data_IF_062548582935
#
_entry.id   IF_062548582935
#
_cell.length_a   1.000
_cell.length_b   1.000
_cell.length_c   1.000
_cell.angle_alpha   90.00
_cell.angle_beta   90.00
_cell.angle_gamma   90.00
#
_symmetry.space_group_name_H-M   'P 1'
#
loop_
_entity.id
_entity.type
_entity.pdbx_description
1 polymer ?
#
# COMPACT_ATOMS: atom_id res chain seq x y z
N UNK A 1 -27.64 -19.95 -6.68
CA UNK A 1 -28.18 -18.50 -6.65
C UNK A 1 -28.06 -17.66 -7.69
N UNK A 2 -28.97 -17.02 -8.43
CA UNK A 2 -29.31 -16.48 -9.58
C UNK A 2 -28.95 -15.11 -9.64
N UNK A 3 -27.83 -14.63 -9.84
CA UNK A 3 -27.25 -13.16 -10.47
C UNK A 3 -28.15 -12.03 -10.94
N UNK A 4 -29.07 -12.63 -11.50
CA UNK A 4 -29.50 -11.92 -12.51
C UNK A 4 -30.78 -11.08 -11.62
N UNK A 5 -31.44 -12.30 -11.24
CA UNK A 5 -32.58 -11.52 -10.52
C UNK A 5 -32.39 -10.88 -8.98
N UNK A 6 -31.31 -10.14 -8.95
CA UNK A 6 -30.88 -9.28 -7.58
C UNK A 6 -30.67 -8.24 -7.84
N UNK A 7 -30.61 -8.17 -9.93
CA UNK A 7 -30.18 -6.55 -10.49
C UNK A 7 -31.79 -6.04 -10.75
N UNK A 8 -33.02 -6.84 -10.52
CA UNK A 8 -34.02 -6.01 -10.95
C UNK A 8 -34.95 -5.84 -9.76
N UNK A 9 -34.35 -6.26 -9.04
CA UNK A 9 -35.30 -5.91 -7.65
C UNK A 9 -34.44 -4.64 -7.23
N UNK A 10 -33.52 -4.12 -7.77
CA UNK A 10 -32.49 -2.73 -7.34
C UNK A 10 -33.03 -1.92 -7.55
N UNK A 11 -33.73 -2.05 -8.85
CA UNK A 11 -34.28 -0.78 -9.77
C UNK A 11 -35.23 0.15 -8.86
N UNK A 12 -36.08 -0.35 -7.92
CA UNK A 12 -37.53 0.25 -7.43
C UNK A 12 -37.27 0.73 -6.33
N UNK A 13 -35.88 1.14 -5.99
CA UNK A 13 -36.18 1.81 -4.42
C UNK A 13 -35.96 3.49 -4.64
N UNK A 14 -36.62 4.20 -3.22
CA UNK A 14 -37.23 5.51 -2.87
C UNK A 14 -36.13 6.49 -2.08
N UNK A 15 -36.52 7.72 -1.92
CA UNK A 15 -35.27 8.85 -1.78
C UNK A 15 -35.31 9.15 -0.47
N UNK A 16 -35.17 8.13 0.61
CA UNK A 16 -35.27 9.22 1.80
C UNK A 16 -33.81 9.13 2.26
N UNK A 17 -32.90 8.89 1.80
CA UNK A 17 -31.38 8.47 1.73
C UNK A 17 -30.50 9.70 2.62
N UNK A 18 -31.19 10.99 2.61
CA UNK A 18 -30.73 12.26 2.92
C UNK A 18 -30.11 12.44 4.24
N UNK A 19 -31.03 11.72 5.53
CA UNK A 19 -30.87 12.32 6.70
C UNK A 19 -29.50 11.94 7.65
N UNK A 20 -29.17 10.09 7.40
CA UNK A 20 -28.12 9.39 7.82
C UNK A 20 -26.55 9.88 7.38
N UNK A 21 -26.00 10.73 6.60
CA UNK A 21 -24.62 11.03 6.11
C UNK A 21 -23.75 11.86 7.43
N UNK A 22 -24.75 12.86 7.89
CA UNK A 22 -24.21 13.50 9.38
C UNK A 22 -23.93 13.36 10.23
N UNK A 23 -24.10 12.07 10.43
CA UNK A 23 -24.06 11.55 11.85
C UNK A 23 -22.42 11.00 11.38
N UNK A 24 -22.23 10.20 10.83
CA UNK A 24 -21.05 9.18 10.35
C UNK A 24 -19.97 9.97 10.28
N UNK A 25 -19.87 11.57 9.85
CA UNK A 25 -18.84 13.07 9.10
C UNK A 25 -18.91 13.01 10.69
N UNK A 26 -19.51 13.32 11.86
CA UNK A 26 -19.29 14.02 13.14
C UNK A 26 -18.61 13.06 13.84
N UNK A 27 -18.50 11.70 13.62
CA UNK A 27 -17.51 10.51 14.56
C UNK A 27 -16.20 10.36 13.69
N UNK A 28 -15.58 10.11 12.50
CA UNK A 28 -14.60 10.47 11.68
C UNK A 28 -13.95 11.97 12.11
N UNK A 29 -14.73 12.88 12.07
CA UNK A 29 -14.17 14.41 12.73
C UNK A 29 -13.88 13.76 13.85
N UNK A 30 -14.24 13.20 15.22
CA UNK A 30 -13.67 12.90 15.93
C UNK A 30 -12.11 12.63 16.42
N UNK A 31 -12.79 11.52 15.25
CA UNK A 31 -11.32 10.25 15.24
C UNK A 31 -10.18 11.29 14.58
N UNK A 32 -10.35 12.07 13.78
CA UNK A 32 -9.60 12.99 13.34
C UNK A 32 -8.96 14.25 13.91
N UNK A 33 -9.89 14.15 15.25
CA UNK A 33 -9.27 15.06 16.40
C UNK A 33 -8.51 14.71 17.19
N UNK A 34 -8.50 13.49 17.60
CA UNK A 34 -8.19 12.85 18.54
C UNK A 34 -6.27 12.72 18.09
N UNK A 35 -6.18 13.01 16.62
CA UNK A 35 -4.64 13.03 16.34
C UNK A 35 -3.73 14.53 17.44
N UNK A 36 -4.56 14.95 17.48
CA UNK A 36 -4.32 16.59 18.37
C UNK A 36 -3.76 16.42 20.11
N UNK A 37 -4.58 16.23 20.59
CA UNK A 37 -4.32 15.94 22.27
C UNK A 37 -4.99 14.92 23.16
N UNK A 38 -4.73 14.39 24.07
CA UNK A 38 -5.15 13.36 24.98
C UNK A 38 -5.55 14.14 26.20
N UNK A 39 -6.94 13.30 25.64
CA UNK A 39 -8.02 13.19 27.31
C UNK A 39 -8.43 12.05 27.36
N UNK A 40 -8.13 10.94 28.13
CA UNK A 40 -9.08 9.69 28.40
C UNK A 40 -9.68 10.27 29.54
N UNK A 41 -11.69 10.00 28.89
CA UNK A 41 -12.44 9.80 29.70
C UNK A 41 -13.77 8.48 29.17
N UNK A 42 -13.77 7.52 29.53
CA UNK A 42 -14.76 6.57 29.31
C UNK A 42 -15.81 6.59 29.48
N UNK A 43 -16.94 6.96 28.77
CA UNK A 43 -18.74 5.59 29.44
C UNK A 43 -18.95 5.41 27.87
N UNK A 44 -20.29 4.39 28.59
CA UNK A 44 -20.61 3.49 27.28
C UNK A 44 -21.82 3.66 27.27
N UNK A 45 -22.07 3.28 26.22
CA UNK A 45 -23.50 3.12 25.14
C UNK A 45 -23.84 2.31 24.43
N UNK A 46 -24.22 1.19 24.49
CA UNK A 46 -25.39 -0.27 24.00
C UNK A 46 -26.20 0.44 23.03
N UNK A 47 -26.48 0.60 21.93
CA UNK A 47 -27.49 0.58 21.34
C UNK A 47 -27.42 -0.14 19.78
N UNK A 48 -28.18 -1.43 19.96
CA UNK A 48 -28.31 -2.64 18.62
C UNK A 48 -29.69 -2.14 17.99
N UNK A 49 -29.34 -1.31 16.68
CA UNK A 49 -30.57 -1.55 15.60
C UNK A 49 -30.25 -1.65 14.47
N UNK A 50 -30.59 -2.99 14.25
CA UNK A 50 -31.26 -3.78 12.94
C UNK A 50 -31.83 -3.10 11.94
N UNK A 51 -30.70 -2.75 10.84
CA UNK A 51 -31.77 -2.41 9.79
C UNK A 51 -30.87 -2.51 8.64
N UNK A 52 -31.03 -3.19 7.93
CA UNK A 52 -29.86 -3.48 6.52
C UNK A 52 -30.61 -2.30 5.27
N UNK A 53 -29.05 -1.75 4.82
CA UNK A 53 -29.29 -0.42 4.38
C UNK A 53 -28.44 -1.10 2.73
N UNK A 54 -29.64 -0.52 1.84
CA UNK A 54 -28.77 -0.71 0.06
C UNK A 54 -27.75 0.09 -0.04
N UNK A 55 -26.79 -0.74 -0.50
CA UNK A 55 -25.29 0.04 -0.90
C UNK A 55 -24.95 0.90 -1.97
N UNK A 56 -24.37 2.31 -1.45
CA UNK A 56 -23.34 2.46 -2.34
C UNK A 56 -22.03 1.55 -1.93
N UNK A 57 -21.94 0.60 -2.76
CA UNK A 57 -20.42 -0.64 -2.42
C UNK A 57 -19.93 -0.35 -0.86
N UNK A 58 -20.70 -0.36 0.31
CA UNK A 58 -19.90 -0.42 1.69
C UNK A 58 -19.00 -1.29 1.57
N UNK A 59 -19.12 -3.18 0.83
CA UNK A 59 -18.67 -3.76 0.53
C UNK A 59 -17.31 -3.15 -0.13
N UNK A 60 -17.20 -2.70 -0.59
CA UNK A 60 -15.89 -2.05 -1.99
C UNK A 60 -14.90 -1.33 -0.73
N UNK A 61 -15.77 -0.69 0.08
CA UNK A 61 -14.57 0.41 1.02
C UNK A 61 -14.04 -0.28 1.94
N UNK A 62 -14.72 -1.27 2.79
CA UNK A 62 -14.59 -2.01 3.67
C UNK A 62 -13.18 -3.29 3.29
N UNK A 63 -13.48 -3.58 1.86
CA UNK A 63 -12.18 -4.29 1.28
C UNK A 63 -10.73 -3.56 0.67
N UNK A 64 -11.42 -2.19 0.61
CA UNK A 64 -9.99 -1.20 0.45
C UNK A 64 -9.10 -0.91 1.76
N UNK A 65 -10.04 -1.30 2.74
CA UNK A 65 -9.36 -1.05 4.48
C UNK A 65 -8.80 -2.04 4.65
N UNK A 66 -9.40 -3.38 4.54
CA UNK A 66 -8.77 -4.94 4.59
C UNK A 66 -7.97 -4.78 3.84
N UNK A 67 -7.64 -4.51 2.69
CA UNK A 67 -6.05 -4.92 1.41
C UNK A 67 -5.12 -4.12 2.26
N UNK A 68 -5.61 -2.78 2.48
CA UNK A 68 -4.72 -2.01 2.76
C UNK A 68 -3.92 -2.65 4.29
N UNK A 69 -4.83 -2.84 5.47
CA UNK A 69 -4.37 -3.82 6.34
C UNK A 69 -3.63 -4.88 6.05
N UNK A 70 -3.64 -5.39 5.21
CA UNK A 70 -3.28 -6.68 4.84
C UNK A 70 -1.69 -6.47 4.27
N UNK A 71 -0.97 -4.90 3.62
CA UNK A 71 -0.45 -4.70 2.80
C UNK A 71 0.22 -4.02 4.27
N UNK A 72 -0.11 -3.24 5.46
CA UNK A 72 0.69 -2.39 6.46
C UNK A 72 0.96 -3.70 7.63
N UNK A 73 0.37 -5.01 7.02
CA UNK A 73 1.06 -5.96 8.17
C UNK A 73 1.99 -6.69 7.44
N UNK A 74 2.27 -6.78 5.87
CA UNK A 74 3.47 -6.86 5.54
C UNK A 74 4.56 -6.41 5.52
N UNK A 75 4.43 -5.13 5.30
CA UNK A 75 5.94 -4.11 5.62
C UNK A 75 5.73 -4.32 6.92
N UNK A 76 5.13 -4.08 8.05
CA UNK A 76 5.25 -3.97 9.27
C UNK A 76 6.36 -5.15 9.82
N UNK A 77 5.66 -6.67 9.31
CA UNK A 77 6.45 -8.17 9.70
C UNK A 77 7.67 -7.72 9.06
N UNK A 78 7.97 -7.26 7.39
CA UNK A 78 9.24 -7.44 6.87
C UNK A 78 9.94 -6.29 8.01
N UNK A 79 9.79 -5.30 8.07
CA UNK A 79 10.92 -4.70 9.06
C UNK A 79 11.24 -4.85 10.25
N UNK A 80 9.97 -5.91 10.98
CA UNK A 80 10.06 -6.57 12.62
C UNK A 80 11.28 -7.51 12.20
N UNK A 81 10.82 -8.13 11.00
CA UNK A 81 11.93 -9.19 11.05
C UNK A 81 13.46 -9.31 11.12
N UNK A 82 13.67 -8.02 10.13
CA UNK A 82 15.16 -7.17 9.52
C UNK A 82 15.53 -6.80 10.76
N UNK A 83 15.18 -5.71 11.80
CA UNK A 83 15.51 -5.57 13.02
C UNK A 83 15.63 -6.69 14.09
N UNK A 84 15.31 -7.99 14.24
CA UNK A 84 15.36 -9.06 14.92
C UNK A 84 14.18 -9.19 16.17
N UNK A 85 13.16 -8.45 15.64
CA UNK A 85 11.68 -8.30 16.74
C UNK A 85 11.25 -9.74 16.62
N UNK A 86 11.22 -10.34 15.06
CA UNK A 86 10.23 -11.11 14.75
C UNK A 86 10.69 -12.16 14.02
N UNK A 87 10.58 -13.32 14.87
CA UNK A 87 11.58 -14.51 14.23
C UNK A 87 10.75 -14.71 12.36
N UNK A 88 11.52 -15.58 11.34
CA UNK A 88 11.53 -16.31 10.17
C UNK A 88 10.54 -16.99 10.38
N UNK A 89 10.18 -17.77 9.29
CA UNK A 89 9.36 -18.71 9.15
C UNK A 89 10.20 -19.80 9.80
N UNK A 90 11.12 -20.11 9.73
CA UNK A 90 12.14 -21.22 10.55
C UNK A 90 12.53 -21.17 11.96
N UNK A 91 12.07 -19.86 12.52
CA UNK A 91 11.80 -19.79 13.75
C UNK A 91 12.98 -18.84 14.05
N UNK A 92 13.63 -18.73 13.49
CA UNK A 92 15.33 -17.99 13.79
C UNK A 92 15.09 -16.71 13.55
N UNK A 93 15.67 -15.94 14.53
CA UNK A 93 15.88 -14.35 14.54
C UNK A 93 17.00 -13.70 13.48
N UNK A 94 16.82 -12.91 12.61
CA UNK A 94 18.12 -12.45 11.98
C UNK A 94 19.00 -11.75 12.92
N UNK A 95 20.17 -11.79 12.41
CA UNK A 95 21.36 -11.94 13.04
C UNK A 95 20.85 -9.92 13.53
N UNK A 96 21.68 -9.04 14.92
CA UNK A 96 21.51 -7.88 15.71
C UNK A 96 22.77 -7.14 14.68
N UNK A 97 23.46 -7.51 13.59
CA UNK A 97 24.27 -6.86 12.84
C UNK A 97 24.17 -6.73 11.36
N UNK A 98 22.73 -7.60 10.55
CA UNK A 98 22.51 -7.59 9.46
C UNK A 98 21.82 -6.14 9.21
N UNK A 99 21.44 -5.20 10.05
CA UNK A 99 21.70 -3.83 9.96
C UNK A 99 22.55 -3.15 9.98
N UNK A 100 22.85 -2.34 9.03
CA UNK A 100 24.60 -1.48 9.60
C UNK A 100 24.06 -0.65 10.82
N UNK A 101 24.67 -0.27 11.68
CA UNK A 101 24.81 0.41 12.94
C UNK A 101 24.20 1.93 12.61
N UNK A 102 24.43 2.55 11.24
CA UNK A 102 24.34 3.50 11.19
C UNK A 102 23.31 3.78 9.94
N UNK A 103 22.50 2.63 9.85
CA UNK A 103 21.32 2.76 9.54
C UNK A 103 19.94 2.59 10.35
N UNK A 104 20.23 1.59 11.61
CA UNK A 104 19.61 1.68 12.40
C UNK A 104 18.40 2.46 13.18
N UNK A 105 18.64 3.57 13.08
CA UNK A 105 17.50 4.10 13.57
C UNK A 105 16.50 4.75 12.44
N UNK A 106 16.80 4.59 11.00
CA UNK A 106 16.14 4.97 10.07
C UNK A 106 15.16 3.53 9.42
N UNK A 107 15.64 2.65 10.12
CA UNK A 107 14.97 1.14 9.50
C UNK A 107 13.73 1.37 10.95
N UNK A 108 14.01 1.77 12.24
CA UNK A 108 13.79 1.46 13.24
C UNK A 108 12.14 3.21 13.19
N UNK A 109 12.25 3.78 12.45
CA UNK A 109 11.51 4.61 12.04
C UNK A 109 10.25 3.77 11.11
N UNK A 110 10.94 3.83 10.19
CA UNK A 110 9.92 2.97 9.24
C UNK A 110 9.30 2.16 9.53
N UNK A 111 9.70 0.82 10.79
CA UNK A 111 8.97 0.12 11.60
C UNK A 111 7.56 0.39 12.20
N UNK A 112 8.05 1.75 12.95
CA UNK A 112 7.16 2.12 13.61
C UNK A 112 5.92 3.11 13.24
N UNK A 113 6.45 3.20 11.97
CA UNK A 113 5.41 3.85 10.96
C UNK A 113 4.08 2.92 10.69
N UNK A 114 4.59 1.66 10.23
CA UNK A 114 3.82 0.64 9.97
C UNK A 114 2.98 -0.21 10.59
N UNK A 115 3.37 0.16 12.25
CA UNK A 115 3.05 -0.38 13.40
C UNK A 115 1.98 0.55 13.53
N UNK A 116 2.25 1.90 13.19
CA UNK A 116 0.94 3.14 13.03
C UNK A 116 -0.17 2.89 12.43
N UNK A 117 0.19 2.40 10.94
CA UNK A 117 -0.82 2.53 10.25
C UNK A 117 -1.24 1.02 10.00
N UNK A 118 -0.81 0.21 10.62
CA UNK A 118 -1.88 -0.83 11.38
C UNK A 118 -2.77 -1.00 12.08
N UNK A 119 -2.47 -0.42 12.95
CA UNK A 119 -3.02 -0.08 14.77
C UNK A 119 -4.16 1.38 14.37
N UNK A 120 -3.86 1.76 13.40
CA UNK A 120 -5.30 2.92 13.11
C UNK A 120 -6.16 2.15 12.23
N UNK A 121 -5.78 1.05 10.78
CA UNK A 121 -6.48 0.32 10.14
C UNK A 121 -7.27 -0.57 10.78
N UNK A 122 -6.52 -1.10 11.59
CA UNK A 122 -7.38 -2.34 12.39
C UNK A 122 -8.84 -1.19 13.23
N UNK A 123 -8.01 -0.14 14.20
CA UNK A 123 -9.31 0.75 14.88
C UNK A 123 -10.27 1.48 13.70
N UNK A 124 -10.33 1.50 12.29
CA UNK A 124 -10.98 1.91 11.70
C UNK A 124 -11.94 1.03 11.15
N UNK A 125 -11.67 -0.09 10.94
CA UNK A 125 -12.43 -1.66 10.60
C UNK A 125 -13.07 -1.73 11.59
N UNK A 126 -12.51 -2.05 13.52
CA UNK A 126 -13.14 -2.33 14.34
C UNK A 126 -14.30 -1.30 15.05
N UNK A 127 -14.06 -0.17 14.62
CA UNK A 127 -15.14 0.96 14.37
C UNK A 127 -16.14 0.78 13.48
N UNK A 128 -16.10 0.33 12.55
CA UNK A 128 -16.93 0.27 10.92
C UNK A 128 -17.76 -1.07 11.21
N UNK A 129 -17.64 -1.83 12.78
CA UNK A 129 -18.28 -3.18 12.38
C UNK A 129 -18.25 -4.00 12.09
N UNK A 130 -16.72 -4.59 10.85
CA UNK A 130 -15.97 -5.17 10.44
C UNK A 130 -15.44 -6.14 11.03
N UNK A 131 -15.13 -7.34 10.97
CA UNK A 131 -14.12 -8.51 11.37
C UNK A 131 -12.92 -7.98 10.35
N UNK A 132 -11.78 -7.27 11.54
CA UNK A 132 -10.62 -7.41 11.51
C UNK A 132 -9.43 -8.27 10.80
N UNK A 133 -9.23 -8.63 9.62
CA UNK A 133 -8.58 -9.66 8.96
C UNK A 133 -7.32 -10.03 10.03
N UNK A 134 -7.08 -11.52 10.06
CA UNK A 134 -6.15 -11.62 10.67
C UNK A 134 -4.77 -11.90 10.34
N UNK A 135 -4.04 -11.19 10.91
CA UNK A 135 -2.07 -10.66 10.27
C UNK A 135 -1.98 -12.11 9.42
N UNK A 136 -1.31 -11.81 8.40
CA UNK A 136 -1.43 -13.47 7.37
C UNK A 136 0.33 -13.81 8.20
N UNK A 137 0.78 -14.91 7.74
CA UNK A 137 1.96 -15.66 7.68
C UNK A 137 2.84 -15.35 6.45
N UNK A 138 3.77 -14.08 7.13
CA UNK A 138 4.76 -14.16 6.08
C UNK A 138 6.12 -14.96 5.93
N UNK A 139 6.53 -14.91 4.69
CA UNK A 139 7.48 -15.71 4.32
C UNK A 139 8.42 -14.71 3.07
N UNK A 140 9.06 -13.28 3.50
CA UNK A 140 9.39 -12.47 2.98
C UNK A 140 10.95 -13.21 1.60
N UNK A 141 11.46 -14.68 1.47
CA UNK A 141 12.00 -15.36 0.60
C UNK A 141 11.26 -15.74 -0.30
N UNK A 142 9.93 -15.29 -0.81
CA UNK A 142 9.17 -15.69 -1.72
C UNK A 142 9.07 -16.94 -1.90
N UNK A 143 9.70 -18.35 -1.26
CA UNK A 143 9.11 -19.13 -0.89
C UNK A 143 8.23 -19.84 -0.53
N UNK A 144 7.23 -18.88 -0.15
CA UNK A 144 6.20 -19.59 0.43
C UNK A 144 6.17 -20.75 1.35
N UNK A 145 7.21 -20.47 2.54
CA UNK A 145 7.05 -21.55 3.64
C UNK A 145 7.84 -22.88 2.69
N UNK A 146 9.03 -23.03 2.05
CA UNK A 146 9.37 -23.97 0.76
C UNK A 146 8.54 -24.59 0.33
N UNK A 147 7.05 -24.07 -0.24
CA UNK A 147 5.99 -24.69 -1.08
C UNK A 147 6.60 -24.31 -2.96
N UNK A 148 8.12 -23.18 -2.88
CA UNK A 148 8.46 -22.92 -3.83
C UNK A 148 9.76 -22.46 -4.00
N UNK A 149 10.60 -22.86 -5.03
CA UNK A 149 12.06 -22.11 -5.28
C UNK A 149 12.16 -20.50 -4.81
N UNK A 150 12.94 -19.82 -3.46
CA UNK A 150 13.19 -18.71 -3.18
C UNK A 150 12.89 -17.72 -3.86
N UNK A 151 12.77 -16.96 -4.27
CA UNK A 151 12.83 -15.86 -5.42
C UNK A 151 13.81 -14.50 -4.69
N UNK A 152 14.12 -14.50 -3.18
CA UNK A 152 15.02 -14.00 -2.64
C UNK A 152 15.55 -14.58 -1.39
N UNK A 153 16.40 -15.52 -1.94
CA UNK A 153 16.70 -16.65 -0.48
C UNK A 153 17.88 -15.85 0.63
N UNK A 154 18.01 -14.75 0.27
CA UNK A 154 19.03 -14.40 1.01
C UNK A 154 18.53 -12.93 1.71
N UNK A 155 17.46 -12.49 1.43
CA UNK A 155 16.85 -11.42 1.59
C UNK A 155 16.99 -11.03 3.34
N UNK A 156 17.81 -11.86 4.08
CA UNK A 156 17.74 -11.23 5.83
C UNK A 156 19.38 -11.77 6.06
N UNK A 157 20.38 -11.82 4.74
CA UNK A 157 21.65 -12.21 5.07
C UNK A 157 22.09 -11.29 4.06
N UNK A 158 21.83 -10.65 3.07
CA UNK A 158 22.28 -10.02 2.64
C UNK A 158 21.71 -8.87 2.61
N UNK A 159 22.14 -7.77 2.80
CA UNK A 159 21.20 -6.36 3.07
C UNK A 159 21.15 -5.20 2.04
N UNK A 160 21.56 -5.46 0.72
CA UNK A 160 21.43 -5.07 -0.35
C UNK A 160 19.88 -5.86 -1.25
N UNK A 161 20.15 -7.39 -0.87
CA UNK A 161 18.69 -7.67 -1.71
C UNK A 161 17.50 -7.47 -0.75
N UNK A 162 17.78 -7.29 0.71
CA UNK A 162 16.37 -6.12 1.86
C UNK A 162 16.33 -5.24 1.16
N UNK A 163 17.19 -4.12 0.54
CA UNK A 163 17.00 -3.57 -0.06
C UNK A 163 16.15 -2.80 -1.28
N UNK A 164 16.39 -4.34 -1.95
CA UNK A 164 15.64 -4.31 -3.04
C UNK A 164 14.18 -5.09 -3.20
N UNK A 165 13.98 -5.90 -1.87
CA UNK A 165 12.58 -6.60 -1.51
C UNK A 165 11.43 -4.83 -0.50
N UNK A 166 12.39 -4.39 0.29
CA UNK A 166 11.93 -3.03 0.74
C UNK A 166 11.81 -2.37 -0.36
N UNK A 167 12.05 -2.01 -1.40
CA UNK A 167 11.75 -0.65 -2.45
C UNK A 167 10.48 -1.32 -2.97
N UNK A 168 10.38 -2.84 -3.16
CA UNK A 168 9.59 -2.98 -3.98
C UNK A 168 7.96 -3.44 -3.10
N UNK A 169 8.16 -3.85 -1.82
CA UNK A 169 6.67 -3.77 -1.00
C UNK A 169 6.67 -1.98 -1.00
N UNK A 170 7.66 -0.91 -0.88
CA UNK A 170 7.44 -0.01 -0.37
C UNK A 170 6.48 0.98 -1.69
N UNK A 171 7.29 0.97 -2.41
CA UNK A 171 6.56 1.02 -4.12
C UNK A 171 5.07 0.56 -4.38
N UNK A 172 5.05 -0.64 -4.10
CA UNK A 172 3.69 -1.27 -4.35
C UNK A 172 2.72 -1.29 -3.05
N UNK A 173 2.91 -0.52 -2.13
CA UNK A 173 2.18 0.21 -1.39
C UNK A 173 1.46 1.76 -1.50
N UNK A 174 2.75 2.89 -1.90
CA UNK A 174 2.10 4.18 -2.83
C UNK A 174 0.90 3.35 -3.71
N UNK A 175 1.68 2.60 -4.69
CA UNK A 175 0.84 2.16 -5.82
C UNK A 175 -0.83 1.55 -5.55
N UNK A 176 -0.26 0.68 -4.71
CA UNK A 176 -1.92 0.04 -3.99
C UNK A 176 -2.85 1.37 -3.26
N UNK A 177 -2.27 1.73 -2.55
CA UNK A 177 -3.24 3.09 -2.41
C UNK A 177 -3.52 4.27 -3.04
N UNK A 178 -2.71 4.70 -4.06
CA UNK A 178 -2.99 5.32 -5.22
C UNK A 178 -4.24 4.56 -6.28
N UNK A 179 -3.86 3.19 -6.50
CA UNK A 179 -5.49 2.72 -7.03
C UNK A 179 -6.50 2.33 -6.37
N UNK A 180 -6.53 2.33 -4.92
CA UNK A 180 -7.70 3.04 -4.32
C UNK A 180 -8.63 4.02 -3.95
N UNK A 181 -7.93 4.79 -4.21
CA UNK A 181 -8.37 6.39 -4.39
C UNK A 181 -9.96 6.63 -5.21
N UNK A 182 -9.99 5.37 -5.74
CA UNK A 182 -10.88 5.94 -6.28
C UNK A 182 -12.83 5.75 -5.85
N UNK A 183 -12.00 4.17 -5.14
CA UNK A 183 -13.45 3.73 -4.31
C UNK A 183 -13.50 4.71 -3.19
N UNK A 184 -12.66 5.61 -2.66
CA UNK A 184 -12.53 6.06 -1.49
C UNK A 184 -12.88 7.74 -1.59
N UNK A 185 -13.21 8.24 -2.66
CA UNK A 185 -13.31 8.87 -3.64
C UNK A 185 -15.08 10.02 -2.47
N UNK A 186 -15.72 9.22 -2.09
CA UNK A 186 -16.86 9.70 -1.88
C UNK A 186 -16.87 9.81 -0.40
N UNK A 187 -15.97 9.48 0.05
CA UNK A 187 -15.88 9.81 1.96
C UNK A 187 -14.53 10.12 1.95
N UNK A 188 -14.85 11.56 2.01
CA UNK A 188 -13.29 12.61 2.48
C UNK A 188 -12.77 12.29 3.80
N UNK A 189 -13.40 11.53 4.72
CA UNK A 189 -12.54 11.03 5.21
C UNK A 189 -11.76 10.12 5.54
N UNK A 190 -12.45 8.94 4.86
CA UNK A 190 -11.40 7.93 4.53
C UNK A 190 -10.70 8.09 3.49
N UNK A 191 -10.85 8.91 2.63
CA UNK A 191 -9.95 9.43 1.43
C UNK A 191 -8.81 10.26 1.78
N UNK A 192 -9.23 11.19 2.43
CA UNK A 192 -7.85 11.56 3.70
C UNK A 192 -6.99 11.35 4.40
N UNK A 193 -7.47 9.78 5.28
CA UNK A 193 -6.48 9.15 5.97
C UNK A 193 -6.04 8.70 5.46
N UNK A 194 -6.12 7.57 4.09
CA UNK A 194 -5.49 6.93 2.77
C UNK A 194 -4.09 7.61 2.39
N UNK A 195 -4.75 9.28 1.71
CA UNK A 195 -3.71 9.71 1.61
C UNK A 195 -2.83 10.09 2.55
N UNK A 196 -2.94 10.32 3.95
CA UNK A 196 -1.62 10.62 4.82
C UNK A 196 -1.26 9.38 4.60
N UNK A 197 -1.34 8.17 5.11
CA UNK A 197 -0.85 7.24 5.13
C UNK A 197 0.11 6.97 3.75
N UNK A 198 -0.67 7.27 2.24
CA UNK A 198 0.21 7.21 1.52
C UNK A 198 1.61 8.00 1.08
N UNK A 199 1.26 9.26 2.22
CA UNK A 199 2.33 10.56 1.92
C UNK A 199 3.44 10.13 2.51
N UNK A 200 3.34 8.78 3.30
CA UNK A 200 4.21 8.33 4.58
C UNK A 200 4.91 7.49 3.43
N UNK A 201 4.08 5.95 2.98
CA UNK A 201 4.78 5.77 2.32
C UNK A 201 6.18 6.23 1.49
N UNK A 202 5.48 6.62 0.63
CA UNK A 202 5.81 7.70 -0.74
C UNK A 202 6.93 8.17 0.10
N UNK A 203 7.53 8.88 1.34
CA UNK A 203 8.64 9.06 1.73
C UNK A 203 9.95 7.71 2.24
N UNK A 204 8.91 6.41 2.31
CA UNK A 204 10.07 5.23 2.82
C UNK A 204 10.23 5.20 1.76
N UNK A 205 9.79 4.88 0.49
CA UNK A 205 9.73 4.44 -1.02
C UNK A 205 10.53 5.32 -1.01
N UNK A 206 11.16 6.68 -1.30
CA UNK A 206 12.25 7.84 -1.81
C UNK A 206 13.49 7.52 -0.89
N UNK A 207 13.02 6.97 0.40
CA UNK A 207 14.26 6.86 1.86
C UNK A 207 14.76 5.73 1.37
N UNK A 208 14.46 4.60 0.67
CA UNK A 208 14.68 3.06 0.69
C UNK A 208 15.70 3.67 -0.72
N UNK A 209 14.92 3.72 -1.77
CA UNK A 209 15.46 3.90 -2.88
C UNK A 209 17.08 5.06 -2.94
N UNK A 210 16.80 5.86 -1.89
CA UNK A 210 18.51 6.83 -1.44
C UNK A 210 19.13 5.87 -1.32
N UNK A 211 18.64 4.60 0.07
CA UNK A 211 19.44 3.97 0.43
C UNK A 211 20.37 2.49 -0.16
N UNK A 212 19.61 2.56 -1.41
CA UNK A 212 20.06 1.95 -2.46
C UNK A 212 20.82 2.67 -3.14
N UNK A 213 20.96 3.98 -3.76
CA UNK A 213 21.53 4.78 -4.41
C UNK A 213 22.88 4.78 -3.74
N UNK A 214 23.00 5.45 -2.52
CA UNK A 214 24.46 5.30 -1.83
C UNK A 214 25.05 4.16 -1.88
N UNK A 215 24.48 2.83 -1.91
CA UNK A 215 25.35 1.44 -1.66
C UNK A 215 25.68 1.13 -3.46
N UNK A 216 25.15 1.51 -4.10
CA UNK A 216 25.63 0.71 -5.91
C UNK A 216 26.54 2.29 -6.41
N UNK A 217 27.74 2.43 -5.85
CA UNK A 217 29.01 3.11 -6.84
C UNK A 217 29.14 2.57 -7.94
N UNK A 218 29.06 3.24 -9.07
CA UNK A 218 29.31 3.16 -10.45
C UNK A 218 28.46 2.20 -11.02
N UNK A 219 27.21 2.25 -10.80
CA UNK A 219 26.19 1.65 -11.62
C UNK A 219 26.59 2.55 -13.41
N UNK A 220 25.75 1.72 -13.91
CA UNK A 220 25.94 2.48 -15.47
C UNK A 220 24.56 3.69 -15.82
N UNK A 221 23.52 3.13 -14.95
CA UNK A 221 22.02 4.07 -14.43
C UNK A 221 21.89 4.25 -13.05
N UNK A 222 22.03 5.38 -12.44
CA UNK A 222 22.29 5.95 -11.01
C UNK A 222 20.16 5.23 -10.60
N UNK A 223 19.93 5.09 -9.61
CA UNK A 223 18.85 4.37 -8.98
C UNK A 223 18.03 5.99 -8.41
N UNK A 224 17.35 6.39 -9.07
CA UNK A 224 16.47 7.44 -8.80
C UNK A 224 15.54 7.19 -7.46
N UNK A 225 15.48 8.91 -7.17
CA UNK A 225 14.30 8.90 -5.59
C UNK A 225 12.74 8.42 -5.97
N UNK A 226 12.19 8.34 -7.17
CA UNK A 226 11.25 7.93 -7.85
C UNK A 226 11.14 6.71 -8.45
N UNK A 227 10.00 6.39 -8.41
CA UNK A 227 9.83 4.97 -9.72
C UNK A 227 9.49 5.56 -11.06
N UNK A 228 9.85 4.67 -12.02
CA UNK A 228 10.22 4.57 -13.37
C UNK A 228 10.59 3.56 -14.02
N UNK A 229 10.35 3.08 -15.69
CA UNK A 229 10.85 2.69 -16.26
C UNK A 229 12.28 1.94 -16.11
N UNK A 230 12.63 0.47 -15.95
CA UNK A 230 13.66 0.28 -16.25
C UNK A 230 14.58 -0.40 -14.71
N UNK A 231 15.83 -0.16 -14.15
CA UNK A 231 16.56 -0.29 -13.27
C UNK A 231 15.98 0.09 -12.30
N UNK A 232 15.59 1.62 -12.79
CA UNK A 232 14.97 2.65 -11.65
C UNK A 232 13.75 2.35 -11.02
N UNK A 233 13.01 1.74 -11.97
CA UNK A 233 11.89 0.99 -11.22
C UNK A 233 12.27 -0.50 -10.76
N UNK A 234 12.64 -1.47 -11.35
CA UNK A 234 12.60 -3.01 -10.92
C UNK A 234 13.45 -3.21 -10.36
N UNK A 235 13.77 -3.29 -8.66
CA UNK A 235 15.40 -3.39 -8.16
C UNK A 235 15.91 -4.91 -8.09
N UNK A 236 14.96 -6.29 -8.86
CA UNK A 236 15.15 -7.12 -8.73
C UNK A 236 13.88 -8.17 -9.93
N UNK A 237 14.53 -7.61 -10.91
CA UNK A 237 13.49 -8.32 -12.52
C UNK A 237 14.26 -9.89 -12.18
N UNK A 238 13.42 -10.73 -12.96
CA UNK A 238 11.68 -10.72 -13.03
C UNK A 238 10.83 -10.53 -11.35
N UNK A 239 11.91 -11.15 -10.01
CA UNK A 239 10.88 -11.43 -8.61
C UNK A 239 9.98 -9.85 -8.58
N UNK A 240 10.65 -9.27 -8.98
CA UNK A 240 9.74 -7.81 -8.56
C UNK A 240 8.59 -7.20 -9.48
N UNK A 241 8.58 -7.18 -11.01
CA UNK A 241 8.47 -6.76 -11.87
C UNK A 241 6.96 -6.99 -11.81
N UNK A 242 5.77 -7.32 -10.70
CA UNK A 242 4.15 -7.54 -10.40
C UNK A 242 4.49 -5.92 -9.59
N UNK A 243 5.06 -5.76 -9.20
CA UNK A 243 5.25 -4.58 -8.38
C UNK A 243 5.44 -3.43 -9.48
N UNK A 244 5.53 -2.85 -10.58
CA UNK A 244 6.04 -2.06 -11.44
C UNK A 244 5.18 -2.51 -12.96
N UNK A 245 4.47 -3.29 -13.25
CA UNK A 245 3.58 -3.29 -14.00
C UNK A 245 2.94 -1.92 -14.36
N UNK A 246 3.15 -1.10 -15.60
CA UNK A 246 2.60 0.30 -16.15
C UNK A 246 3.39 1.11 -15.83
N UNK A 247 4.54 0.88 -15.27
CA UNK A 247 5.64 1.96 -14.84
C UNK A 247 6.84 2.52 -16.41
N UNK A 248 6.19 1.71 -17.04
CA UNK A 248 6.80 2.07 -18.48
C UNK A 248 5.42 2.99 -19.43
N UNK A 249 4.32 2.99 -19.30
CA UNK A 249 3.26 2.95 -19.97
C UNK A 249 3.90 4.69 -20.92
N UNK A 250 2.96 4.26 -22.19
CA UNK A 250 3.46 5.58 -22.99
C UNK A 250 1.99 6.16 -23.38
N UNK A 251 0.78 6.33 -22.35
CA UNK A 251 -0.03 6.46 -22.26
C UNK A 251 -1.13 6.39 -21.22
N UNK A 252 -1.20 8.18 -21.11
CA UNK A 252 -1.66 8.94 -19.42
C UNK A 252 -2.72 9.32 -20.04
N UNK A 253 -3.35 9.06 -19.07
CA UNK A 253 -5.35 9.39 -18.67
C UNK A 253 -5.00 11.19 -17.63
N UNK A 254 -5.75 11.90 -18.53
CA UNK A 254 -6.17 13.53 -18.16
C UNK A 254 -7.22 12.77 -17.28
N UNK A 255 -7.11 14.50 -16.92
CA UNK A 255 -9.20 15.16 -16.55
C UNK A 255 -9.68 15.39 -17.90
N UNK A 256 -10.77 14.84 -17.35
CA UNK A 256 -11.90 15.09 -18.63
C UNK A 256 -11.97 14.10 -19.49
N UNK A 257 -11.30 12.44 -19.28
CA UNK A 257 -11.05 10.87 -20.51
C UNK A 257 -10.42 11.71 -21.47
N UNK A 258 -9.53 12.79 -21.67
CA UNK A 258 -8.39 13.03 -22.49
C UNK A 258 -7.48 11.54 -22.23
N UNK A 259 -6.89 11.53 -23.19
CA UNK A 259 -6.10 10.22 -23.05
C UNK A 259 -4.68 10.78 -24.22
N UNK A 260 -3.57 11.46 -23.75
CA UNK A 260 -2.12 11.86 -24.20
C UNK A 260 -1.61 10.46 -24.54
N UNK A 261 -0.54 10.28 -25.77
CA UNK A 261 -0.07 9.50 -26.12
C UNK A 261 1.82 9.89 -25.85
N UNK A 262 2.17 9.86 -24.76
CA UNK A 262 3.50 9.87 -24.16
C UNK A 262 4.79 10.33 -25.89
N UNK A 263 4.72 9.17 -26.42
CA UNK A 263 5.54 9.69 -28.20
C UNK A 263 5.02 10.27 -28.62
N UNK A 264 3.71 11.28 -28.66
CA UNK A 264 3.18 12.33 -29.97
C UNK A 264 3.65 13.42 -28.91
N UNK A 265 3.87 13.78 -28.07
CA UNK A 265 4.08 14.66 -27.49
C UNK A 265 6.09 15.29 -27.86
N UNK A 266 5.82 16.29 -28.42
CA UNK A 266 7.27 16.70 -29.35
C UNK A 266 8.28 17.78 -27.71
N UNK A 267 8.60 17.09 -26.67
CA UNK A 267 9.47 17.67 -25.84
C UNK A 267 10.96 17.86 -26.21
N UNK A 268 11.40 18.41 -25.87
CA UNK A 268 12.89 18.48 -25.76
C UNK A 268 13.44 18.30 -26.80
N UNK A 269 14.88 18.21 -27.30
CA UNK A 269 15.77 18.19 -28.00
C UNK A 269 16.17 17.00 -28.25
N UNK A 270 16.02 15.79 -26.88
CA UNK A 270 16.57 14.47 -27.15
C UNK A 270 14.82 13.39 -26.41
N UNK A 271 15.17 12.73 -27.26
CA UNK A 271 13.51 12.07 -27.52
C UNK A 271 13.64 10.82 -26.32
N UNK A 272 14.07 10.42 -26.00
CA UNK A 272 14.34 9.20 -25.26
C UNK A 272 14.56 9.78 -23.76
N UNK A 273 15.31 10.73 -23.76
CA UNK A 273 15.76 11.35 -22.37
C UNK A 273 14.10 11.92 -22.02
N UNK A 274 12.95 12.97 -22.79
CA UNK A 274 11.84 13.43 -23.17
C UNK A 274 10.67 12.14 -22.39
N UNK A 275 10.83 11.46 -23.19
CA UNK A 275 9.93 10.21 -23.14
C UNK A 275 9.84 9.35 -21.70
N UNK A 276 11.15 9.11 -21.35
CA UNK A 276 11.70 8.43 -20.01
C UNK A 276 11.10 9.68 -19.07
N UNK A 277 11.47 10.80 -19.17
CA UNK A 277 11.07 11.52 -17.84
C UNK A 277 9.43 12.06 -17.84
N UNK A 278 8.77 11.80 -19.34
CA UNK A 278 7.49 11.68 -19.21
C UNK A 278 6.33 10.59 -18.39
N UNK A 279 7.19 9.07 -18.78
CA UNK A 279 6.55 7.98 -17.60
C UNK A 279 6.89 8.32 -16.41
N UNK A 280 8.41 8.70 -15.89
CA UNK A 280 9.13 9.00 -14.72
C UNK A 280 8.06 10.07 -13.49
N UNK A 281 7.00 10.90 -14.98
CA UNK A 281 6.06 12.18 -13.77
C UNK A 281 4.68 11.43 -13.62
N UNK A 282 4.54 10.21 -13.77
CA UNK A 282 3.07 9.59 -13.44
C UNK A 282 3.77 8.56 -12.48
N UNK A 283 3.02 7.36 -11.65
CA UNK A 283 3.40 6.78 -10.41
C UNK A 283 1.57 5.78 -11.12
N UNK A 284 2.27 4.49 -11.17
CA UNK A 284 0.87 4.01 -12.29
C UNK A 284 0.22 2.91 -11.04
N UNK A 285 -1.19 3.46 -10.76
CA UNK A 285 -1.78 2.43 -9.74
C UNK A 285 -1.19 0.95 -10.20
N UNK A 286 -1.54 0.41 -9.18
CA UNK A 286 -1.98 -0.98 -8.80
C UNK A 286 -3.48 -1.15 -8.67
N UNK A 287 -4.41 -2.05 -9.32
CA UNK A 287 -5.76 -2.42 -9.35
C UNK A 287 -5.68 -3.70 -7.55
N UNK A 288 -6.77 -3.47 -7.25
CA UNK A 288 -7.03 -4.60 -6.00
C UNK A 288 -6.40 -6.04 -6.45
N UNK A 289 -6.45 -6.64 -7.56
CA UNK A 289 -5.96 -8.17 -7.69
C UNK A 289 -4.72 -7.94 -7.86
N UNK A 290 -4.07 -6.48 -8.51
CA UNK A 290 -2.47 -6.51 -8.33
C UNK A 290 -1.92 -6.28 -6.97
N UNK A 291 -2.16 -5.63 -6.34
CA UNK A 291 -2.34 -5.72 -4.99
C UNK A 291 -2.35 -7.21 -4.25
N UNK A 292 -3.15 -7.17 -4.36
CA UNK A 292 -3.64 -9.51 -3.19
C UNK A 292 -2.64 -10.10 -4.39
N UNK A 293 -2.23 -10.13 -5.76
CA UNK A 293 -1.17 -10.71 -5.99
C UNK A 293 0.00 -11.03 -5.73
N UNK A 294 0.46 -9.65 -5.78
CA UNK A 294 1.76 -9.48 -5.18
C UNK A 294 1.78 -9.25 -3.63
N UNK A 295 1.06 -9.03 -2.44
CA UNK A 295 0.97 -9.51 -0.90
C UNK A 295 1.40 -11.43 -0.98
N UNK A 296 0.21 -12.13 -2.01
CA UNK A 296 0.34 -13.29 -1.90
C UNK A 296 1.92 -14.28 -2.63
N UNK A 297 2.61 -13.27 -3.03
CA UNK A 297 4.27 -13.82 -3.24
C UNK A 297 5.06 -14.10 -1.65
N UNK A 298 4.28 -13.35 -0.70
CA UNK A 298 4.97 -13.13 0.80
C UNK A 298 3.91 -14.47 1.65
N UNK A 299 2.68 -14.50 1.01
CA UNK A 299 1.84 -15.15 2.14
C UNK A 299 1.61 -16.25 1.97
N UNK A 300 1.76 -17.51 2.90
CA UNK A 300 1.99 -18.73 3.12
C UNK A 300 0.71 -19.13 4.62
#
# INVERSE_FOLDING_TARGET
>A
MNFLQLLADLAQANPAVYTQASQRRTMLRQLSQLGGRVAATALPLLAVSTSAAKAGTRENLLDVLQLALTLEYLESDFYRTALGKLARPDGSLVSADFVPASLRADLETLQLHEDQHVAFLQAALENSGVVVPARPRFDFTGSRNGAQAALFPDVFTNFDTFLQVAQTLEDAGVRAYKGQAGFLINDNALLEAAFRIHSVEARHASHIRRLRRLRQTGAAEPIRNWVGPGLSGSPAAPASDAAYVGEDALTQALPNSATVQLEELRIGSDRDRALRSAQEAFDEPLTTAQSTALANIFIY
#
